data_IF_583002089442
#
_entry.id   IF_583002089442
#
_cell.length_a   1.000
_cell.length_b   1.000
_cell.length_c   1.000
_cell.angle_alpha   90.00
_cell.angle_beta   90.00
_cell.angle_gamma   90.00
#
_symmetry.space_group_name_H-M   'P 1'
#
loop_
_entity.id
_entity.type
_entity.pdbx_description
1 polymer ?
#
# COMPACT_ATOMS: atom_id res chain seq x y z
N UNK A 1 15.24 23.19 7.76
CA UNK A 1 15.00 23.07 6.24
C UNK A 1 16.25 22.45 6.25
N UNK A 2 15.82 21.56 4.79
CA UNK A 2 17.28 20.15 4.44
C UNK A 2 18.01 21.08 3.70
N UNK A 3 18.45 21.99 3.44
CA UNK A 3 19.29 22.89 2.80
C UNK A 3 19.07 23.07 1.76
N UNK A 4 18.44 22.67 0.83
CA UNK A 4 17.56 22.34 0.05
C UNK A 4 16.71 23.89 -0.44
N UNK A 5 17.59 24.66 -1.65
CA UNK A 5 16.77 25.83 -2.07
C UNK A 5 16.22 25.25 -3.74
N UNK A 6 14.19 25.40 -3.46
CA UNK A 6 13.35 25.16 -4.65
C UNK A 6 13.63 27.13 -5.43
N UNK A 7 14.44 26.90 -6.32
CA UNK A 7 14.17 28.67 -7.30
C UNK A 7 12.78 28.90 -7.58
N UNK A 8 12.21 27.51 -8.50
CA UNK A 8 11.39 27.90 -9.30
C UNK A 8 10.88 26.67 -9.23
N UNK A 9 9.28 26.66 -9.03
CA UNK A 9 8.47 26.14 -8.23
C UNK A 9 7.58 25.73 -9.72
N UNK A 10 7.36 27.09 -10.41
CA UNK A 10 6.25 27.09 -11.80
C UNK A 10 6.74 26.27 -12.91
N UNK A 11 8.08 26.12 -12.98
CA UNK A 11 8.85 25.07 -13.68
C UNK A 11 8.70 23.40 -13.66
N UNK A 12 7.62 23.28 -12.59
CA UNK A 12 7.59 21.73 -12.30
C UNK A 12 7.01 21.30 -13.64
N UNK A 13 6.97 19.67 -14.02
CA UNK A 13 6.68 19.03 -14.92
C UNK A 13 5.78 17.79 -14.12
N UNK A 14 4.06 18.38 -14.35
CA UNK A 14 3.46 16.98 -13.56
C UNK A 14 4.08 15.50 -14.25
N UNK A 15 4.49 14.55 -13.90
CA UNK A 15 4.63 13.25 -14.00
C UNK A 15 3.34 12.51 -14.34
N UNK A 16 2.15 12.77 -14.41
CA UNK A 16 1.00 12.20 -14.52
C UNK A 16 -0.45 13.74 -14.38
N UNK A 17 -1.36 13.38 -15.42
CA UNK A 17 -2.16 14.52 -15.44
C UNK A 17 -3.64 13.66 -15.93
N UNK A 18 -4.03 13.61 -14.46
CA UNK A 18 -5.16 13.00 -14.13
C UNK A 18 -5.50 13.80 -13.30
N UNK A 19 -6.94 13.86 -13.86
CA UNK A 19 -8.31 14.67 -12.92
C UNK A 19 -8.27 13.66 -11.41
N UNK A 20 -9.47 14.44 -10.81
CA UNK A 20 -9.95 13.79 -9.58
C UNK A 20 -11.22 13.27 -10.33
N UNK A 21 -11.92 13.61 -11.11
CA UNK A 21 -12.88 12.55 -11.85
C UNK A 21 -12.32 11.19 -12.61
N UNK A 22 -11.30 11.68 -13.01
CA UNK A 22 -10.47 10.67 -14.23
C UNK A 22 -9.89 9.50 -13.13
N UNK A 23 -9.23 9.79 -12.22
CA UNK A 23 -8.36 9.02 -11.22
C UNK A 23 -9.54 8.16 -10.37
N UNK A 24 -10.73 8.86 -9.73
CA UNK A 24 -11.68 7.79 -9.12
C UNK A 24 -12.39 7.05 -9.84
N UNK A 25 -12.94 7.02 -11.51
CA UNK A 25 -13.86 6.49 -12.34
C UNK A 25 -12.58 5.08 -12.40
N UNK A 26 -11.05 5.38 -12.96
CA UNK A 26 -10.18 4.59 -12.80
C UNK A 26 -9.97 3.58 -11.85
N UNK A 27 -10.03 3.74 -11.02
CA UNK A 27 -9.58 3.16 -9.58
C UNK A 27 -10.78 2.55 -9.35
N UNK A 28 -12.27 2.90 -9.57
CA UNK A 28 -13.26 2.15 -9.11
C UNK A 28 -13.13 1.14 -9.64
N UNK A 29 -12.99 1.03 -11.03
CA UNK A 29 -13.26 -0.17 -12.40
C UNK A 29 -12.05 -0.90 -11.72
N UNK A 30 -10.70 -0.53 -11.55
CA UNK A 30 -9.60 -1.84 -10.70
C UNK A 30 -10.15 -2.64 -9.58
N UNK A 31 -11.02 -1.84 -8.58
CA UNK A 31 -11.20 -2.11 -7.23
C UNK A 31 -12.07 -3.11 -7.78
N UNK A 32 -13.50 -3.00 -8.49
CA UNK A 32 -14.38 -3.79 -8.65
C UNK A 32 -14.32 -5.09 -9.16
N UNK A 33 -12.83 -4.88 -9.99
CA UNK A 33 -12.92 -6.50 -10.77
C UNK A 33 -12.11 -7.21 -9.72
N UNK A 34 -11.14 -6.37 -9.08
CA UNK A 34 -10.24 -7.23 -7.91
C UNK A 34 -11.09 -7.83 -6.61
N UNK A 35 -12.01 -7.11 -6.38
CA UNK A 35 -12.89 -7.65 -5.15
C UNK A 35 -13.95 -8.80 -5.62
N UNK A 36 -13.99 -8.82 -7.27
CA UNK A 36 -15.05 -9.86 -7.70
C UNK A 36 -14.15 -11.27 -7.34
N UNK A 37 -12.52 -10.93 -8.29
CA UNK A 37 -11.58 -11.98 -8.29
C UNK A 37 -11.62 -12.59 -6.64
N UNK A 38 -11.36 -11.58 -5.41
CA UNK A 38 -11.37 -12.37 -4.19
C UNK A 38 -12.10 -13.03 -3.80
N UNK A 39 -13.63 -12.54 -3.98
CA UNK A 39 -15.20 -13.56 -3.98
C UNK A 39 -14.68 -14.51 -4.21
N UNK A 40 -14.57 -14.54 -5.67
CA UNK A 40 -14.57 -15.95 -6.06
C UNK A 40 -13.12 -16.61 -5.70
N UNK A 41 -12.42 -16.46 -5.09
CA UNK A 41 -10.79 -17.16 -5.30
C UNK A 41 -11.77 -17.72 -3.74
N UNK A 42 -12.20 -16.72 -2.38
CA UNK A 42 -12.55 -17.37 -1.00
C UNK A 42 -13.62 -18.25 -0.90
N UNK A 43 -14.64 -18.19 -2.30
CA UNK A 43 -15.61 -18.94 -2.43
C UNK A 43 -15.18 -20.65 -3.03
N UNK A 44 -14.41 -20.21 -3.69
CA UNK A 44 -13.63 -21.57 -4.29
C UNK A 44 -12.53 -22.29 -3.75
N UNK A 45 -12.61 -21.71 -2.52
CA UNK A 45 -11.32 -22.17 -1.24
C UNK A 45 -9.77 -22.54 -2.40
N UNK A 46 -9.78 -21.31 -2.85
CA UNK A 46 -8.53 -21.30 -3.69
C UNK A 46 -7.43 -21.00 -2.88
N UNK A 47 -7.24 -21.31 -1.30
CA UNK A 47 -5.78 -21.46 -0.86
C UNK A 47 -5.61 -23.08 -0.79
N UNK A 48 -6.26 -23.30 -1.35
CA UNK A 48 -6.19 -25.11 -1.74
C UNK A 48 -5.17 -25.52 -2.93
N UNK A 49 -5.21 -24.41 -3.64
CA UNK A 49 -4.92 -24.50 -5.12
C UNK A 49 -2.87 -24.34 -4.91
N UNK A 50 -2.68 -23.81 -3.93
CA UNK A 50 -0.74 -23.49 -4.08
C UNK A 50 -0.30 -24.74 -3.95
N UNK A 51 0.53 -24.34 -4.96
CA UNK A 51 1.98 -25.62 -5.40
C UNK A 51 2.21 -26.28 -3.72
N UNK A 52 2.28 -25.46 -2.31
CA UNK A 52 3.25 -25.73 -1.47
C UNK A 52 3.23 -25.01 -0.67
N UNK A 53 2.36 -25.71 0.52
CA UNK A 53 2.06 -24.79 1.89
C UNK A 53 3.15 -23.97 2.37
N UNK A 54 4.51 -24.21 2.02
CA UNK A 54 5.84 -23.41 2.67
C UNK A 54 5.90 -22.19 1.97
N UNK A 55 4.93 -22.13 0.91
CA UNK A 55 4.90 -20.45 0.11
C UNK A 55 3.87 -19.55 0.79
N UNK A 56 3.25 -20.11 1.87
CA UNK A 56 2.34 -19.34 2.74
C UNK A 56 3.42 -18.61 3.81
N UNK A 57 5.02 -18.83 3.84
CA UNK A 57 5.56 -18.36 4.70
C UNK A 57 6.18 -17.13 3.97
N UNK A 58 6.08 -17.13 2.63
CA UNK A 58 6.49 -15.86 1.92
C UNK A 58 5.31 -14.75 1.87
N UNK A 59 4.23 -14.94 1.96
CA UNK A 59 3.05 -14.33 2.05
C UNK A 59 2.74 -13.53 3.94
N UNK A 60 3.26 -14.78 4.97
CA UNK A 60 3.02 -14.06 6.28
C UNK A 60 4.44 -12.63 6.50
N UNK A 61 5.91 -13.22 5.58
CA UNK A 61 7.03 -11.64 5.85
C UNK A 61 5.98 -10.72 4.95
N UNK A 62 5.48 -10.89 4.09
CA UNK A 62 4.69 -9.88 3.24
C UNK A 62 3.82 -9.27 3.97
N UNK A 63 2.88 -9.46 4.54
CA UNK A 63 1.67 -9.16 5.54
C UNK A 63 2.48 -7.82 6.66
N UNK A 64 3.71 -9.06 6.70
CA UNK A 64 4.22 -8.33 8.56
C UNK A 64 5.41 -7.32 8.28
N UNK A 65 5.92 -7.26 6.86
CA UNK A 65 7.38 -6.79 6.98
C UNK A 65 6.91 -5.19 5.89
N UNK A 66 6.49 -5.59 4.52
CA UNK A 66 5.55 -5.29 3.24
C UNK A 66 4.40 -4.23 3.69
N UNK A 67 3.43 -4.78 3.94
CA UNK A 67 2.01 -4.00 3.71
C UNK A 67 1.89 -2.38 5.17
N UNK A 68 2.74 -2.91 6.40
CA UNK A 68 2.64 -2.02 6.94
C UNK A 68 4.06 -0.83 6.40
N UNK A 69 4.56 -0.83 5.53
CA UNK A 69 5.06 0.17 5.07
C UNK A 69 4.23 0.97 4.03
N UNK A 70 3.73 0.24 2.91
CA UNK A 70 2.66 1.15 2.39
C UNK A 70 1.75 2.23 3.33
N UNK A 71 1.27 1.37 4.43
CA UNK A 71 0.57 2.81 5.52
C UNK A 71 1.45 3.83 5.77
N UNK A 72 2.95 3.43 6.05
CA UNK A 72 3.70 4.37 6.65
C UNK A 72 4.38 5.39 5.14
N UNK A 73 4.40 4.87 3.97
CA UNK A 73 4.34 5.90 2.83
C UNK A 73 3.09 6.48 2.78
N UNK A 74 1.95 6.04 3.27
CA UNK A 74 0.70 6.87 2.68
C UNK A 74 0.55 8.12 3.46
N UNK A 75 1.21 7.80 4.86
CA UNK A 75 1.23 9.28 5.75
C UNK A 75 1.95 10.06 5.41
N UNK A 76 3.51 9.26 4.93
CA UNK A 76 4.54 10.55 4.19
C UNK A 76 4.31 11.31 3.19
N UNK A 77 3.68 10.65 2.86
CA UNK A 77 3.04 11.14 1.27
C UNK A 77 1.87 11.86 1.48
N UNK A 78 1.36 11.74 2.34
CA UNK A 78 -0.03 12.99 2.68
C UNK A 78 0.96 14.23 3.62
N UNK A 79 1.84 13.97 4.49
CA UNK A 79 2.57 15.10 4.98
C UNK A 79 3.31 15.71 3.83
N UNK A 80 3.67 15.29 2.75
CA UNK A 80 4.36 15.74 1.46
C UNK A 80 3.67 16.55 0.94
N UNK A 81 2.36 16.22 1.04
CA UNK A 81 0.67 16.24 0.30
C UNK A 81 0.51 18.13 0.77
N UNK A 82 1.08 17.93 2.22
CA UNK A 82 0.70 19.28 3.00
C UNK A 82 1.66 20.78 2.90
N UNK A 83 2.56 19.75 2.29
CA UNK A 83 4.43 20.89 3.24
C UNK A 83 5.12 21.44 1.87
N UNK A 84 4.66 20.58 0.59
CA UNK A 84 5.60 21.21 -1.24
C UNK A 84 5.12 22.44 -1.03
N UNK A 85 6.10 23.04 -1.64
CA UNK A 85 5.52 24.45 -1.82
C UNK A 85 5.47 24.70 -3.39
N UNK A 86 4.39 24.05 -4.10
CA UNK A 86 3.91 23.86 -5.15
C UNK A 86 2.25 23.07 -5.54
N UNK A 87 1.70 23.66 -6.25
CA UNK A 87 0.21 22.96 -6.50
C UNK A 87 0.45 21.39 -6.83
N UNK A 88 1.30 21.88 -7.79
CA UNK A 88 1.91 20.50 -8.95
C UNK A 88 1.94 19.22 -8.02
N UNK A 89 3.42 19.37 -7.26
CA UNK A 89 3.93 18.35 -6.40
C UNK A 89 2.93 17.89 -4.94
N UNK A 90 2.48 19.06 -4.90
CA UNK A 90 1.01 18.71 -3.69
C UNK A 90 0.05 17.52 -3.93
N UNK A 91 -0.47 18.06 -5.67
CA UNK A 91 -1.39 17.20 -5.99
C UNK A 91 -0.39 15.90 -6.12
N UNK A 92 0.52 15.49 -7.02
CA UNK A 92 1.12 14.20 -7.31
C UNK A 92 1.11 13.44 -5.82
N UNK A 93 1.78 14.18 -4.78
CA UNK A 93 1.93 13.61 -3.38
C UNK A 93 0.46 13.36 -2.91
N UNK A 94 -0.70 13.77 -2.99
CA UNK A 94 -1.88 13.48 -2.92
C UNK A 94 -2.50 12.55 -3.08
N UNK A 95 -2.07 12.23 -4.71
CA UNK A 95 -2.44 10.68 -5.52
C UNK A 95 -1.71 9.39 -4.94
N UNK A 96 -0.24 10.05 -5.22
CA UNK A 96 0.38 8.78 -4.16
C UNK A 96 -0.07 8.74 -2.81
N UNK A 97 0.01 9.21 -1.96
CA UNK A 97 -0.77 8.99 -0.81
C UNK A 97 -2.07 8.11 -0.87
N UNK A 98 -3.20 8.54 -1.89
CA UNK A 98 -4.28 7.50 -1.90
C UNK A 98 -3.87 6.49 -2.21
N UNK A 99 -3.11 6.27 -3.38
CA UNK A 99 -2.40 4.47 -3.68
C UNK A 99 -2.18 4.07 -2.79
N UNK A 100 -1.24 4.61 -2.00
CA UNK A 100 -0.80 3.49 -0.73
C UNK A 100 -1.46 3.10 0.39
N UNK A 101 -2.41 3.89 0.70
CA UNK A 101 -3.66 3.95 1.58
C UNK A 101 -4.72 2.42 1.13
N UNK A 102 -4.21 2.51 -0.66
CA UNK A 102 -5.27 1.86 -1.69
C UNK A 102 -4.66 0.37 -1.65
N UNK A 103 -3.04 0.40 -1.39
CA UNK A 103 -2.05 -0.93 -1.78
C UNK A 103 -2.54 -1.71 0.16
N UNK A 104 -2.20 -1.16 0.67
CA UNK A 104 -2.44 -1.47 2.45
C UNK A 104 -3.92 -2.22 2.02
N UNK A 105 -4.92 -1.18 2.20
CA UNK A 105 -5.80 -2.38 2.28
C UNK A 105 -6.48 -3.38 1.44
N UNK A 106 -5.89 -3.17 0.04
CA UNK A 106 -5.85 -4.17 -1.02
C UNK A 106 -5.27 -5.68 -0.49
N UNK A 107 -3.98 -5.25 0.17
CA UNK A 107 -3.14 -6.38 0.79
C UNK A 107 -3.70 -7.08 1.85
N UNK A 108 -4.28 -6.30 2.98
CA UNK A 108 -4.72 -6.77 3.59
C UNK A 108 -6.20 -7.42 3.32
N UNK A 109 -6.71 -7.09 2.68
CA UNK A 109 -8.00 -8.11 2.03
C UNK A 109 -7.73 -9.15 1.27
N UNK A 110 -6.48 -8.94 0.48
CA UNK A 110 -6.24 -10.40 -0.21
C UNK A 110 -5.32 -11.27 0.35
N UNK A 111 -5.02 -11.17 1.67
CA UNK A 111 -4.10 -11.85 2.41
C UNK A 111 -4.77 -12.30 4.16
N UNK A 112 -6.70 -11.73 3.80
CA UNK A 112 -7.39 -12.45 4.63
C UNK A 112 -8.20 -13.53 4.80
N UNK A 113 -7.80 -13.89 3.08
CA UNK A 113 -8.51 -15.43 3.51
C UNK A 113 -6.89 -16.55 3.99
N UNK A 114 -6.38 -16.54 3.68
CA UNK A 114 -5.38 -17.12 4.39
C UNK A 114 -5.17 -16.97 6.06
N UNK A 115 -5.48 -15.63 5.97
CA UNK A 115 -5.44 -15.81 7.97
C UNK A 115 -6.32 -16.24 8.42
N UNK A 116 -7.11 -16.73 7.82
CA UNK A 116 -8.34 -17.60 8.46
C UNK A 116 -8.23 -18.79 8.50
N UNK A 117 -7.22 -19.52 8.07
CA UNK A 117 -6.74 -20.88 7.59
C UNK A 117 -5.38 -21.45 7.96
N UNK A 118 -4.82 -20.12 8.05
CA UNK A 118 -3.25 -20.38 8.37
C UNK A 118 -2.58 -19.75 9.98
N UNK A 119 -1.65 -20.14 10.27
CA UNK A 119 -1.06 -19.69 11.72
C UNK A 119 -0.09 -18.27 10.91
N UNK A 120 -0.26 -17.18 11.63
CA UNK A 120 1.03 -16.39 11.59
C UNK A 120 0.69 -14.93 10.71
N UNK A 121 -0.14 -15.50 10.13
CA UNK A 121 -0.56 -13.64 9.07
C UNK A 121 -1.49 -13.18 10.63
N UNK A 122 -1.84 -13.34 11.77
CA UNK A 122 -2.35 -12.46 12.65
C UNK A 122 -1.66 -11.19 12.91
N UNK A 123 -1.76 -10.24 14.17
CA UNK A 123 -1.40 -9.46 14.52
C UNK A 123 0.03 -8.70 13.80
N UNK A 124 -0.50 -9.06 12.48
CA UNK A 124 1.02 -8.21 11.67
C UNK A 124 1.17 -6.86 11.75
N UNK A 125 0.51 -5.83 12.50
CA UNK A 125 0.95 -4.19 12.43
C UNK A 125 1.55 -4.19 13.96
N UNK A 126 1.09 -5.26 15.13
CA UNK A 126 1.57 -4.94 16.02
C UNK A 126 2.85 -5.81 16.18
N UNK A 127 3.22 -7.02 15.41
CA UNK A 127 4.21 -7.40 15.21
C UNK A 127 5.20 -6.37 14.51
N UNK A 128 5.06 -6.35 13.27
CA UNK A 128 5.65 -5.35 12.59
C UNK A 128 6.64 -4.15 13.58
N UNK A 129 6.24 -3.69 14.56
CA UNK A 129 6.68 -2.73 15.86
C UNK A 129 7.47 -3.43 16.67
N UNK A 130 7.50 -4.95 16.73
CA UNK A 130 8.19 -5.58 18.17
C UNK A 130 9.02 -6.26 17.53
N UNK A 131 8.44 -7.10 16.45
CA UNK A 131 9.44 -8.56 15.96
C UNK A 131 11.06 -7.97 15.61
N UNK A 132 12.13 -8.43 15.75
CA UNK A 132 13.48 -8.08 15.74
C UNK A 132 13.72 -7.86 14.10
N UNK A 133 13.02 -9.26 13.60
CA UNK A 133 13.56 -9.20 11.96
C UNK A 133 12.88 -8.15 10.79
N UNK A 134 11.51 -7.86 11.69
CA UNK A 134 10.96 -6.40 11.36
C UNK A 134 11.09 -5.00 11.90
N UNK A 135 11.98 -5.42 12.54
CA UNK A 135 12.98 -3.94 13.24
C UNK A 135 14.03 -3.08 11.36
N UNK A 136 14.16 -4.19 10.90
CA UNK A 136 14.90 -3.78 9.47
C UNK A 136 13.67 -2.96 8.62
N UNK A 137 12.63 -3.69 8.30
CA UNK A 137 11.80 -3.01 7.13
C UNK A 137 11.28 -1.43 7.94
N UNK A 138 11.30 -1.23 8.71
CA UNK A 138 10.24 -0.68 10.11
C UNK A 138 11.73 0.14 10.01
N UNK A 139 12.79 0.51 10.49
CA UNK A 139 13.73 1.11 10.59
C UNK A 139 14.16 2.28 9.93
N UNK A 140 14.00 1.31 8.32
CA UNK A 140 13.93 2.09 6.91
C UNK A 140 12.96 2.56 6.83
N UNK A 141 11.45 3.05 7.09
CA UNK A 141 10.68 3.97 7.08
C UNK A 141 10.63 5.07 7.90
#
# INVERSE_FOLDING_TARGET
FEGIGVHDWDGWQDPFRLTVDAYCKYQAEKDKRLYAVLDGFAQSQGHLTLSDASYLNSIKLFIQAVTPLEYAAHRHFAFLARHLEGPAPRFAALCQSIDELRHTQTQIHTISNYNKYYSGFHSWSKMHDRVWYLAIPKSFF
#
